data_IF_310060056006
#
_entry.id   IF_310060056006
#
_cell.length_a   1.000
_cell.length_b   1.000
_cell.length_c   1.000
_cell.angle_alpha   90.00
_cell.angle_beta   90.00
_cell.angle_gamma   90.00
#
_symmetry.space_group_name_H-M   'P 1'
#
loop_
_entity.id
_entity.type
_entity.pdbx_description
1 polymer ?
#
# COMPACT_ATOMS: atom_id res chain seq x y z
N UNK A 1 -4.42 -9.64 21.62
CA UNK A 1 -4.33 -10.99 21.39
C UNK A 1 -4.68 -10.48 19.65
N UNK A 2 -3.68 -11.12 19.05
CA UNK A 2 -3.74 -10.91 17.27
C UNK A 2 -4.08 -12.52 16.85
N UNK A 3 -5.20 -12.58 16.69
CA UNK A 3 -5.50 -13.90 16.03
C UNK A 3 -4.13 -14.16 14.82
N UNK A 4 -3.60 -15.08 14.62
CA UNK A 4 -2.52 -15.92 13.93
C UNK A 4 -3.75 -16.56 13.42
N UNK A 5 -3.92 -16.47 12.62
CA UNK A 5 -4.51 -17.08 11.59
C UNK A 5 -3.66 -17.48 10.86
N UNK A 6 -3.00 -18.83 11.18
CA UNK A 6 -2.13 -20.18 11.16
C UNK A 6 -3.11 -20.62 9.41
N UNK A 7 -3.16 -19.95 8.83
CA UNK A 7 -3.60 -21.00 7.27
C UNK A 7 -3.05 -22.34 7.53
N UNK A 8 -2.97 -23.63 7.83
CA UNK A 8 -2.04 -24.28 7.35
C UNK A 8 -2.17 -25.37 6.48
N UNK A 9 -2.56 -24.56 5.27
CA UNK A 9 -2.49 -24.98 3.79
C UNK A 9 -2.35 -24.24 2.57
N UNK A 10 -1.94 -23.15 2.79
CA UNK A 10 -1.06 -22.23 1.97
C UNK A 10 0.97 -22.35 2.19
N UNK A 11 1.25 -22.96 1.20
CA UNK A 11 3.04 -22.66 1.20
C UNK A 11 3.36 -20.99 0.43
N UNK A 12 2.76 -20.24 0.76
CA UNK A 12 2.62 -19.19 -0.23
C UNK A 12 2.66 -17.44 1.34
N UNK A 13 4.10 -17.29 1.23
CA UNK A 13 4.48 -16.23 1.94
C UNK A 13 3.71 -14.96 1.65
N UNK A 14 3.20 -14.56 3.01
CA UNK A 14 2.07 -13.19 2.75
C UNK A 14 2.99 -12.11 2.97
N UNK A 15 2.32 -10.09 2.66
CA UNK A 15 2.38 -9.39 3.02
C UNK A 15 0.69 -8.74 3.59
N UNK A 16 1.19 -7.76 4.62
CA UNK A 16 0.33 -7.48 4.96
C UNK A 16 -0.21 -5.54 3.89
N UNK A 17 -1.50 -5.51 3.75
CA UNK A 17 -1.98 -4.46 2.53
C UNK A 17 -1.47 -2.77 3.03
N UNK A 18 -0.57 -2.82 3.80
CA UNK A 18 0.22 -1.85 4.45
C UNK A 18 0.96 -1.41 3.58
N UNK A 19 2.19 -2.17 3.02
CA UNK A 19 2.82 -1.61 1.59
C UNK A 19 2.34 -1.05 0.68
N UNK A 20 1.36 -1.70 0.22
CA UNK A 20 0.29 -1.65 -0.90
C UNK A 20 -0.35 0.11 -0.71
N UNK A 21 -0.54 -0.12 0.48
CA UNK A 21 -1.00 1.49 0.81
C UNK A 21 -0.68 2.21 0.89
N UNK A 22 0.55 2.23 1.50
CA UNK A 22 1.37 3.37 1.24
C UNK A 22 1.91 3.65 0.04
N UNK A 23 2.19 2.74 -0.92
CA UNK A 23 2.65 3.02 -2.29
C UNK A 23 1.05 3.78 -3.23
N UNK A 24 -0.42 3.72 -2.49
CA UNK A 24 -1.70 4.23 -3.36
C UNK A 24 -1.18 5.52 -2.71
N UNK A 25 -1.27 5.61 -1.57
CA UNK A 25 -1.17 7.22 -0.74
C UNK A 25 -0.35 7.89 -1.35
N UNK A 26 1.25 7.73 -1.41
CA UNK A 26 2.18 8.38 -2.36
C UNK A 26 2.28 8.41 -3.50
N UNK A 27 1.13 7.47 -4.46
CA UNK A 27 0.68 7.96 -6.00
C UNK A 27 -0.11 8.68 -6.08
N UNK A 28 -1.01 9.32 -5.16
CA UNK A 28 -2.38 10.17 -4.94
C UNK A 28 -1.39 11.95 -4.42
N UNK A 29 -0.73 11.56 -3.94
CA UNK A 29 0.32 13.01 -3.57
C UNK A 29 1.01 13.33 -4.94
N UNK A 30 1.36 12.43 -6.21
CA UNK A 30 2.45 12.89 -7.11
C UNK A 30 2.17 12.45 -8.97
N UNK A 31 1.20 12.12 -8.80
CA UNK A 31 0.21 11.73 -9.91
C UNK A 31 -1.34 11.68 -10.13
N UNK A 32 -1.76 11.84 -11.16
CA UNK A 32 -3.06 12.36 -11.60
C UNK A 32 -4.07 11.49 -11.43
N UNK A 33 -5.65 11.36 -11.66
CA UNK A 33 -6.62 10.30 -11.39
C UNK A 33 -6.04 9.37 -12.54
N UNK A 34 -6.08 10.02 -13.67
CA UNK A 34 -5.81 8.78 -14.95
C UNK A 34 -4.39 7.86 -15.03
N UNK A 35 -3.14 8.38 -14.54
CA UNK A 35 -1.87 7.39 -14.55
C UNK A 35 -1.94 6.66 -13.19
N UNK A 36 -2.81 7.00 -12.27
CA UNK A 36 -3.10 6.23 -10.96
C UNK A 36 -3.71 4.61 -11.51
N UNK A 37 -4.89 5.56 -12.39
CA UNK A 37 -5.91 3.83 -12.86
C UNK A 37 -5.18 3.13 -14.29
N UNK A 38 -4.03 3.77 -15.31
CA UNK A 38 -3.99 3.20 -15.95
C UNK A 38 -2.00 2.21 -15.19
N UNK A 39 -1.80 2.70 -14.00
CA UNK A 39 -0.88 1.62 -13.56
C UNK A 39 -1.73 0.22 -12.75
N UNK A 40 -2.74 0.59 -11.90
CA UNK A 40 -3.75 -0.46 -11.04
C UNK A 40 -4.31 -1.20 -11.83
N UNK A 41 -4.84 -0.53 -13.13
CA UNK A 41 -5.12 -1.82 -13.90
C UNK A 41 -4.56 -2.20 -14.48
N UNK A 42 -3.42 -2.04 -14.82
CA UNK A 42 -2.38 -3.21 -15.35
C UNK A 42 -1.88 -4.17 -14.44
N UNK A 43 -1.85 -3.17 -13.21
CA UNK A 43 -1.33 -4.52 -11.80
C UNK A 43 -2.40 -4.43 -10.92
N UNK A 44 -3.69 -4.77 -11.10
CA UNK A 44 -4.97 -4.71 -10.36
C UNK A 44 -4.92 -5.92 -8.64
N UNK A 45 -5.33 -5.59 -7.90
CA UNK A 45 -5.28 -6.14 -6.76
C UNK A 45 -5.75 -7.75 -7.02
N UNK A 46 -5.23 -8.78 -6.63
CA UNK A 46 -6.09 -10.17 -6.77
C UNK A 46 -7.43 -10.40 -6.52
N UNK A 47 -8.11 -10.79 -6.75
CA UNK A 47 -9.76 -10.77 -7.29
C UNK A 47 -10.56 -10.08 -7.40
N UNK A 48 -9.85 -8.65 -8.20
CA UNK A 48 -10.83 -7.40 -8.65
C UNK A 48 -10.97 -7.61 -9.74
N UNK A 49 -12.11 -7.32 -10.63
CA UNK A 49 -12.02 -7.49 -12.55
C UNK A 49 -12.20 -6.04 -12.38
N UNK A 50 -11.97 -6.04 -14.19
CA UNK A 50 -11.72 -4.49 -14.71
C UNK A 50 -12.94 -3.52 -14.22
N UNK A 51 -14.40 -4.21 -14.12
CA UNK A 51 -15.65 -3.15 -13.90
C UNK A 51 -15.41 -2.95 -12.60
N UNK A 52 -14.49 -3.96 -11.57
CA UNK A 52 -14.85 -3.27 -10.08
C UNK A 52 -13.56 -1.96 -9.45
N UNK A 53 -13.47 -1.86 -10.23
CA UNK A 53 -12.45 -0.05 -9.94
C UNK A 53 -12.57 0.59 -8.82
N UNK A 54 -13.99 1.11 -8.50
CA UNK A 54 -14.63 1.58 -7.35
C UNK A 54 -14.18 0.50 -5.78
N UNK A 55 -14.30 -0.75 -6.29
CA UNK A 55 -14.38 -1.53 -5.05
C UNK A 55 -12.61 -1.79 -4.67
N UNK A 56 -12.34 -1.76 -5.85
CA UNK A 56 -10.22 -2.01 -5.95
C UNK A 56 -10.00 -0.62 -4.78
N UNK A 57 -9.82 0.44 -5.23
CA UNK A 57 -9.48 1.23 -4.92
C UNK A 57 -10.14 1.76 -3.47
N UNK A 58 -11.12 1.89 -2.90
CA UNK A 58 -12.13 1.13 -1.66
C UNK A 58 -10.95 0.22 -0.84
N UNK A 59 -10.65 -0.97 -1.43
CA UNK A 59 -9.72 -1.65 -0.71
C UNK A 59 -8.15 -1.64 -0.58
N UNK A 60 -8.17 -0.43 -1.51
CA UNK A 60 -6.63 0.05 -1.18
C UNK A 60 -6.26 0.97 -0.25
N UNK A 61 -7.22 1.59 0.27
CA UNK A 61 -7.74 2.51 1.48
C UNK A 61 -8.12 2.27 2.51
N UNK A 62 -9.25 1.38 2.47
CA UNK A 62 -9.67 0.45 3.59
C UNK A 62 -9.60 -0.68 4.08
N UNK A 63 -8.78 -1.73 3.16
CA UNK A 63 -8.14 -3.26 3.48
C UNK A 63 -7.86 -3.50 4.63
N UNK A 64 -7.87 -4.70 5.05
CA UNK A 64 -6.96 -5.17 6.00
C UNK A 64 -6.68 -6.67 5.53
N UNK A 65 -6.31 -7.15 4.26
CA UNK A 65 -5.78 -8.80 3.14
C UNK A 65 -4.44 -7.96 3.78
N UNK A 66 -4.10 -9.53 3.71
CA UNK A 66 -2.95 -9.98 3.23
C UNK A 66 -2.95 -10.40 1.90
N UNK A 67 -1.77 -10.25 1.21
CA UNK A 67 -1.57 -10.63 -0.29
C UNK A 67 -0.23 -11.20 -0.23
N UNK A 68 0.11 -11.83 -1.37
CA UNK A 68 1.14 -12.79 -1.40
C UNK A 68 2.61 -11.86 -1.85
N UNK A 69 3.47 -12.14 -1.48
CA UNK A 69 4.61 -11.71 -1.36
C UNK A 69 5.39 -11.55 -2.93
N UNK A 70 4.36 -12.68 -3.56
CA UNK A 70 5.25 -12.66 -5.27
C UNK A 70 4.51 -11.55 -6.01
N UNK A 71 3.18 -11.28 -5.81
CA UNK A 71 2.48 -10.28 -6.17
C UNK A 71 2.73 -9.18 -5.51
N UNK A 72 3.02 -8.67 -4.73
CA UNK A 72 3.74 -7.37 -3.88
C UNK A 72 5.09 -6.87 -4.28
N UNK A 73 5.86 -7.71 -4.24
CA UNK A 73 7.31 -7.30 -4.34
C UNK A 73 6.83 -7.24 -6.10
N UNK A 74 6.97 -8.39 -7.10
CA UNK A 74 6.25 -8.26 -8.52
C UNK A 74 5.25 -6.51 -8.58
N UNK A 75 4.49 -6.14 -8.00
CA UNK A 75 4.21 -4.40 -8.30
C UNK A 75 5.38 -3.59 -8.21
N UNK A 76 5.66 -3.89 -6.91
CA UNK A 76 7.08 -2.96 -6.33
C UNK A 76 7.85 -2.81 -7.52
N UNK A 77 8.93 -4.06 -8.28
CA UNK A 77 9.27 -4.16 -9.16
C UNK A 77 8.88 -2.88 -10.67
N UNK A 78 7.48 -3.61 -11.47
CA UNK A 78 6.89 -2.94 -11.97
C UNK A 78 6.63 -1.31 -11.91
N UNK A 79 6.40 -1.27 -10.33
CA UNK A 79 6.24 0.50 -10.62
C UNK A 79 7.39 1.57 -11.03
N UNK A 80 8.48 0.93 -10.74
CA UNK A 80 10.24 1.51 -11.60
C UNK A 80 9.81 1.71 -12.50
N UNK A 81 9.21 0.70 -13.49
CA UNK A 81 8.85 1.09 -14.98
C UNK A 81 8.03 2.00 -15.65
N UNK A 82 6.56 1.91 -14.64
CA UNK A 82 5.99 3.09 -14.84
C UNK A 82 6.37 4.44 -14.35
N UNK A 83 7.59 4.76 -13.53
CA UNK A 83 7.97 5.69 -12.76
C UNK A 83 8.76 6.69 -14.57
N UNK A 84 9.24 5.29 -15.18
CA UNK A 84 10.11 5.45 -16.53
C UNK A 84 9.29 6.34 -17.47
N UNK A 85 7.89 6.19 -17.13
CA UNK A 85 7.13 6.94 -17.82
C UNK A 85 6.27 8.18 -17.45
N UNK A 86 6.94 8.88 -15.91
CA UNK A 86 5.93 9.98 -15.90
C UNK A 86 6.77 10.79 -15.20
N UNK A 87 8.25 10.71 -16.07
CA UNK A 87 9.64 11.94 -15.46
C UNK A 87 9.40 11.68 -14.22
N UNK A 88 9.16 11.05 -13.15
CA UNK A 88 9.23 10.95 -11.48
C UNK A 88 10.58 9.77 -11.21
N UNK A 89 11.29 10.44 -10.50
CA UNK A 89 12.81 10.31 -10.19
C UNK A 89 12.10 9.39 -8.94
N UNK A 90 12.70 7.64 -8.96
CA UNK A 90 12.13 6.78 -7.77
C UNK A 90 12.47 7.24 -6.61
N UNK A 91 13.92 7.64 -6.76
CA UNK A 91 14.61 8.20 -5.09
C UNK A 91 13.83 9.08 -4.89
N UNK A 92 13.49 10.00 -5.47
CA UNK A 92 12.61 11.16 -5.25
C UNK A 92 11.54 10.85 -4.40
N UNK A 93 10.79 10.27 -5.49
CA UNK A 93 9.36 9.44 -4.78
C UNK A 93 9.30 8.72 -3.76
N UNK A 94 10.21 8.01 -3.57
CA UNK A 94 9.94 7.13 -2.20
C UNK A 94 10.57 8.66 -1.04
N UNK A 95 11.51 9.00 -1.01
CA UNK A 95 11.58 10.45 -0.05
C UNK A 95 10.47 10.98 0.19
N UNK A 96 9.77 11.64 -1.51
CA UNK A 96 8.70 12.38 -0.61
C UNK A 96 7.68 11.80 -0.49
N UNK A 97 6.91 10.37 -0.89
CA UNK A 97 6.11 10.01 -0.27
C UNK A 97 6.32 9.20 0.94
N UNK A 98 7.24 8.03 1.07
CA UNK A 98 7.01 7.20 2.13
C UNK A 98 8.18 8.18 3.58
N UNK A 99 8.64 8.79 2.84
CA UNK A 99 9.31 9.58 3.57
C UNK A 99 8.33 10.79 4.45
N UNK A 100 7.41 11.23 3.75
CA UNK A 100 6.85 12.72 4.42
C UNK A 100 5.61 12.05 4.93
N UNK A 101 5.02 10.97 4.64
CA UNK A 101 3.58 9.67 5.41
C UNK A 101 4.74 9.16 6.36
N UNK A 102 3.87 9.55 7.65
CA UNK A 102 4.70 8.96 9.04
C UNK A 102 5.89 8.86 9.31
N UNK A 103 6.13 10.36 9.33
CA UNK A 103 7.83 10.47 9.19
C UNK A 103 8.69 9.85 9.10
N UNK A 104 8.45 9.06 7.92
CA UNK A 104 9.70 7.58 7.64
C UNK A 104 9.49 6.16 8.34
N UNK A 105 8.15 6.55 8.83
CA UNK A 105 7.64 5.32 9.51
C UNK A 105 6.77 4.34 8.73
N UNK A 106 7.10 3.15 8.28
CA UNK A 106 6.22 1.77 7.26
C UNK A 106 4.56 1.87 8.24
N UNK A 107 4.50 2.39 9.27
CA UNK A 107 3.75 1.94 10.40
C UNK A 107 2.76 3.37 10.67
N UNK A 108 1.37 3.51 10.58
CA UNK A 108 0.82 4.38 11.61
C UNK A 108 0.87 4.27 12.67
N UNK A 109 1.55 5.76 13.18
CA UNK A 109 1.76 5.84 14.31
C UNK A 109 1.42 4.92 16.22
N UNK A 110 0.25 4.89 15.65
CA UNK A 110 -1.18 4.44 16.44
C UNK A 110 -0.76 2.84 16.58
N UNK A 111 -0.61 1.96 15.34
CA UNK A 111 0.08 0.48 15.26
C UNK A 111 1.47 0.50 15.81
N UNK A 112 2.64 1.70 15.52
CA UNK A 112 3.73 1.46 16.26
C UNK A 112 3.61 1.19 17.74
N UNK A 113 3.41 2.50 18.46
CA UNK A 113 3.07 2.14 19.65
C UNK A 113 2.67 0.72 20.14
N UNK A 114 1.16 0.21 19.67
CA UNK A 114 0.97 -0.56 20.23
C UNK A 114 1.87 -2.17 19.82
N UNK A 115 2.74 -2.09 18.73
CA UNK A 115 3.59 -3.19 18.56
C UNK A 115 4.96 -2.88 19.46
N UNK A 116 5.22 -1.70 19.94
CA UNK A 116 6.58 -1.13 20.57
C UNK A 116 6.12 -1.43 22.43
N UNK A 117 4.89 -2.04 22.54
CA UNK A 117 4.61 -2.17 23.87
C UNK A 117 5.88 -3.13 24.98
N UNK A 118 6.38 -4.51 24.47
CA UNK A 118 6.99 -4.76 24.91
C UNK A 118 8.72 -4.54 25.01
N UNK A 119 8.79 -3.70 24.49
CA UNK A 119 10.42 -2.87 23.70
C UNK A 119 10.79 -1.88 23.82
N UNK A 120 9.37 -1.10 24.62
CA UNK A 120 9.28 0.77 24.85
C UNK A 120 10.46 0.94 25.76
N UNK A 121 10.61 0.15 26.82
CA UNK A 121 11.68 0.33 27.56
C UNK A 121 13.13 0.43 27.00
N UNK A 122 13.49 -0.37 26.06
CA UNK A 122 14.75 -0.30 25.19
C UNK A 122 15.09 1.43 24.94
N UNK A 123 14.26 2.11 24.39
CA UNK A 123 14.43 2.76 24.26
C UNK A 123 14.71 4.30 24.99
N UNK A 124 14.33 3.55 26.21
CA UNK A 124 15.38 4.61 27.97
C UNK A 124 15.97 3.89 28.12
N UNK A 125 16.61 2.83 27.76
CA UNK A 125 17.87 1.78 28.76
C UNK A 125 19.38 2.34 28.32
N UNK A 126 19.17 3.31 27.71
CA UNK A 126 20.97 4.19 27.62
C UNK A 126 21.90 3.77 26.26
N UNK A 127 21.42 2.90 25.54
CA UNK A 127 21.76 2.69 23.68
C UNK A 127 21.24 3.77 23.22
N UNK A 128 22.19 3.72 22.07
CA UNK A 128 22.15 4.54 21.02
C UNK A 128 20.56 4.35 20.19
N UNK A 129 19.93 5.56 20.30
CA UNK A 129 18.34 5.00 19.74
C UNK A 129 18.26 5.12 18.26
N UNK A 130 19.79 5.19 17.45
CA UNK A 130 19.81 5.04 16.14
C UNK A 130 20.09 3.67 16.48
N UNK A 131 20.79 2.71 16.94
CA UNK A 131 21.65 1.52 17.05
C UNK A 131 20.28 0.98 16.99
N UNK A 132 19.23 1.47 17.87
CA UNK A 132 17.96 0.40 18.69
C UNK A 132 17.00 0.32 17.49
N UNK A 133 16.71 1.49 16.78
CA UNK A 133 16.23 1.49 15.59
C UNK A 133 16.55 0.03 14.33
N UNK A 134 17.63 -0.07 14.40
CA UNK A 134 18.43 -0.79 13.08
C UNK A 134 17.73 -2.30 13.86
N UNK A 135 17.63 -2.72 15.63
CA UNK A 135 18.03 -3.98 16.38
C UNK A 135 16.41 -3.98 15.79
N UNK A 136 15.59 -3.14 16.16
CA UNK A 136 14.30 -3.17 15.75
C UNK A 136 13.00 -3.44 14.75
N UNK A 137 14.07 -3.38 13.54
CA UNK A 137 13.66 -3.79 12.28
C UNK A 137 12.90 -4.84 11.76
N UNK A 138 13.51 -5.60 12.43
CA UNK A 138 13.36 -7.02 12.02
C UNK A 138 11.96 -7.41 12.99
N UNK A 139 11.78 -6.80 14.22
CA UNK A 139 10.52 -7.01 15.34
C UNK A 139 9.38 -6.40 14.47
N UNK A 140 9.91 -5.34 13.92
CA UNK A 140 8.47 -4.48 12.88
C UNK A 140 8.55 -4.83 11.62
N UNK A 141 9.27 -5.31 11.09
CA UNK A 141 9.10 -5.91 9.82
C UNK A 141 7.91 -7.44 10.29
N UNK A 142 8.72 -8.67 10.66
CA UNK A 142 7.72 -9.70 11.25
C UNK A 142 5.78 -9.32 11.31
N UNK A 143 5.40 -7.46 11.76
CA UNK A 143 4.30 -7.86 11.18
C UNK A 143 3.71 -7.42 10.44
N UNK A 144 4.62 -7.66 8.99
CA UNK A 144 4.17 -7.02 8.12
C UNK A 144 4.17 -7.91 7.04
N UNK A 145 5.46 -8.72 7.11
CA UNK A 145 5.81 -9.78 5.94
C UNK A 145 5.97 -11.06 6.64
N UNK A 146 5.91 -11.71 6.10
CA UNK A 146 6.11 -13.34 6.70
C UNK A 146 7.75 -13.57 6.07
N UNK A 147 8.05 -14.59 6.92
CA UNK A 147 9.11 -16.16 5.90
C UNK A 147 11.00 -14.96 5.62
N UNK A 148 10.94 -13.51 6.27
CA UNK A 148 12.02 -12.83 6.09
C UNK A 148 12.23 -12.11 7.42
N UNK A 149 13.63 -12.45 7.64
CA UNK A 149 14.25 -12.13 8.90
C UNK A 149 15.49 -11.25 8.77
N UNK A 150 15.32 -9.80 9.54
CA UNK A 150 16.68 -9.30 9.38
C UNK A 150 17.41 -9.47 10.74
N UNK A 151 18.85 -9.29 10.95
CA UNK A 151 20.17 -9.31 11.27
C UNK A 151 20.95 -8.08 11.79
N UNK A 152 22.13 -7.92 12.22
CA UNK A 152 23.14 -6.73 12.75
C UNK A 152 24.29 -7.96 12.60
N UNK A 153 24.62 -8.53 11.45
CA UNK A 153 25.89 -9.28 11.76
C UNK A 153 27.40 -8.38 12.21
N UNK A 154 27.29 -7.36 11.82
CA UNK A 154 28.24 -5.88 12.57
C UNK A 154 28.00 -5.04 12.86
N UNK A 155 28.67 -4.24 14.15
CA UNK A 155 28.37 -3.12 14.90
C UNK A 155 29.70 -2.72 14.92
N UNK A 156 30.21 -1.67 14.40
CA UNK A 156 31.61 -1.17 14.65
C UNK A 156 31.58 0.12 15.21
N UNK A 157 32.56 1.01 15.51
CA UNK A 157 32.91 2.48 15.82
C UNK A 157 33.85 2.58 14.83
N UNK A 158 34.50 3.28 14.13
CA UNK A 158 35.71 3.87 13.26
C UNK A 158 36.28 5.01 14.21
N UNK A 159 37.39 5.11 13.88
CA UNK A 159 38.33 5.87 15.18
C UNK A 159 37.84 7.68 15.01
N UNK A 160 36.68 7.74 14.22
CA UNK A 160 36.41 9.55 13.85
C UNK A 160 34.56 9.55 14.53
N UNK A 161 34.80 8.30 16.03
CA UNK A 161 33.45 8.28 15.94
C UNK A 161 32.08 8.48 15.27
N UNK A 162 32.54 7.26 14.27
CA UNK A 162 31.21 6.88 13.03
C UNK A 162 30.82 5.40 13.27
N UNK A 163 29.48 5.37 13.96
CA UNK A 163 29.12 4.09 13.58
C UNK A 163 28.97 3.81 12.34
N UNK A 164 29.36 2.38 11.76
CA UNK A 164 29.16 1.27 10.82
C UNK A 164 28.60 0.30 11.12
N UNK A 165 27.39 -0.22 10.61
CA UNK A 165 26.47 -0.61 11.77
C UNK A 165 26.06 -1.53 10.02
N UNK A 166 26.30 -3.12 9.77
CA UNK A 166 25.41 -3.72 8.71
C UNK A 166 24.29 -4.29 8.94
N UNK A 167 23.11 -4.15 8.57
CA UNK A 167 21.75 -5.13 8.52
C UNK A 167 21.63 -5.81 7.54
N UNK A 168 21.56 -7.46 7.70
CA UNK A 168 21.45 -8.45 6.73
C UNK A 168 19.94 -8.85 6.84
N UNK A 169 19.03 -9.08 5.29
CA UNK A 169 18.23 -9.71 5.60
C UNK A 169 18.02 -10.73 4.59
N UNK A 170 17.51 -11.82 5.16
CA UNK A 170 17.72 -13.48 4.51
C UNK A 170 16.24 -13.76 4.69
N UNK A 171 16.02 -14.97 4.35
CA UNK A 171 14.77 -15.96 4.16
C UNK A 171 14.83 -16.57 5.57
N UNK A 172 13.94 -16.62 6.26
CA UNK A 172 14.33 -18.00 7.17
C UNK A 172 14.25 -19.46 6.96
N UNK A 173 13.72 -19.84 5.54
CA UNK A 173 13.99 -21.17 5.02
C UNK A 173 14.92 -21.73 4.42
N UNK A 174 15.70 -21.09 3.70
CA UNK A 174 16.93 -21.46 2.98
C UNK A 174 16.44 -22.00 1.78
N UNK A 175 15.41 -23.37 1.84
CA UNK A 175 15.60 -24.35 1.19
C UNK A 175 14.60 -24.08 0.20
N UNK A 176 13.64 -23.10 0.30
CA UNK A 176 12.71 -22.91 -1.11
C UNK A 176 13.60 -22.12 -2.02
N UNK A 177 13.50 -22.62 -3.27
CA UNK A 177 13.90 -21.67 -4.61
C UNK A 177 13.88 -21.29 -5.09
N UNK A 178 12.33 -20.69 -5.20
CA UNK A 178 11.38 -19.79 -6.32
C UNK A 178 10.88 -18.78 -5.38
N UNK A 179 11.58 -18.00 -4.72
CA UNK A 179 11.84 -17.12 -3.97
C UNK A 179 11.24 -15.51 -4.16
N UNK A 180 10.65 -15.09 -3.80
CA UNK A 180 9.74 -13.84 -4.17
C UNK A 180 10.83 -12.94 -4.60
N UNK A 181 12.10 -12.69 -3.02
CA UNK A 181 13.15 -11.56 -3.00
C UNK A 181 13.88 -11.20 -4.44
N UNK A 182 13.99 -12.50 -5.16
CA UNK A 182 14.82 -12.70 -6.08
C UNK A 182 14.52 -11.48 -7.34
N UNK A 183 13.90 -10.75 -7.64
CA UNK A 183 13.23 -9.57 -8.27
C UNK A 183 13.28 -8.52 -7.56
N UNK A 184 13.09 -8.83 -5.71
CA UNK A 184 12.71 -7.01 -5.06
C UNK A 184 14.13 -6.13 -4.85
N UNK A 185 14.12 -5.08 -5.41
CA UNK A 185 14.95 -4.14 -5.24
C UNK A 185 14.79 -4.18 -4.27
N UNK A 186 15.93 -3.97 -2.95
CA UNK A 186 15.89 -4.27 -1.90
C UNK A 186 16.74 -2.81 -0.98
N UNK A 187 17.65 -2.49 -2.26
CA UNK A 187 17.82 -1.20 -1.97
C UNK A 187 17.30 -0.36 -1.85
N UNK A 188 16.10 0.06 -3.04
CA UNK A 188 15.27 0.99 -3.10
C UNK A 188 14.02 0.79 -2.36
N UNK A 189 13.60 -0.40 -1.91
CA UNK A 189 12.37 -0.62 -1.12
C UNK A 189 13.07 -0.92 0.06
N UNK A 190 13.63 -1.13 0.78
CA UNK A 190 14.26 -1.33 2.05
C UNK A 190 15.44 -0.06 2.86
N UNK A 191 16.62 -0.67 1.72
CA UNK A 191 17.46 0.75 2.48
C UNK A 191 17.27 2.22 2.52
N UNK A 192 16.56 2.74 1.43
CA UNK A 192 16.51 4.20 1.00
C UNK A 192 15.53 4.37 2.29
N UNK A 193 14.75 3.74 2.85
CA UNK A 193 13.45 3.85 3.81
C UNK A 193 13.54 3.51 4.96
N UNK A 194 14.53 2.48 5.39
CA UNK A 194 15.54 2.25 6.52
C UNK A 194 16.39 3.71 6.88
N UNK A 195 17.07 3.75 6.15
CA UNK A 195 17.84 5.12 6.17
C UNK A 195 17.27 6.40 7.27
N UNK A 196 15.96 6.29 6.86
CA UNK A 196 15.06 7.87 7.48
C UNK A 196 14.27 7.63 8.69
N UNK A 197 14.06 6.39 9.03
CA UNK A 197 13.21 5.59 10.05
C UNK A 197 13.94 6.10 11.44
N UNK A 198 15.41 7.01 11.70
CA UNK A 198 15.72 7.99 13.17
C UNK A 198 14.80 9.27 12.96
N UNK A 199 14.38 9.58 11.40
CA UNK A 199 13.48 10.68 12.00
C UNK A 199 11.95 10.76 12.20
N UNK A 200 11.49 9.65 12.81
CA UNK A 200 10.33 9.88 12.73
C UNK A 200 10.06 9.66 14.85
N UNK A 201 11.25 9.83 15.11
CA UNK A 201 11.89 9.81 16.95
C UNK A 201 12.77 10.64 17.09
N UNK A 202 12.71 11.86 15.80
CA UNK A 202 13.17 13.32 16.33
C UNK A 202 14.95 12.66 16.18
N UNK A 203 15.81 11.81 15.67
CA UNK A 203 16.55 11.93 15.56
C UNK A 203 16.74 12.29 14.05
N UNK A 204 18.56 12.58 13.55
CA UNK A 204 18.42 12.88 11.91
C UNK A 204 19.04 11.39 11.53
N UNK A 205 18.13 11.91 10.33
CA UNK A 205 18.27 9.91 9.30
C UNK A 205 19.94 9.34 9.32
N UNK A 206 20.43 8.13 9.19
CA UNK A 206 21.38 7.51 8.66
C UNK A 206 22.16 8.88 7.81
N UNK A 207 23.29 9.09 7.99
CA UNK A 207 24.33 9.97 7.05
C UNK A 207 24.29 9.38 5.92
N UNK A 208 24.64 8.33 5.82
CA UNK A 208 24.70 7.51 4.53
C UNK A 208 24.70 5.71 4.44
N UNK A 209 24.36 4.97 3.16
CA UNK A 209 23.99 3.63 3.46
C UNK A 209 24.62 3.17 2.45
N UNK A 210 25.31 1.94 2.17
CA UNK A 210 25.61 0.94 0.82
C UNK A 210 25.47 -0.40 0.41
N UNK A 211 24.87 -0.09 -0.42
CA UNK A 211 24.73 -2.07 -0.66
C UNK A 211 26.06 -2.76 -0.43
N UNK A 212 25.62 -3.93 0.26
CA UNK A 212 26.99 -4.73 0.25
C UNK A 212 26.37 -6.22 -0.24
N UNK A 213 25.54 -6.53 -0.38
CA UNK A 213 25.08 -7.93 -0.69
C UNK A 213 23.93 -7.44 -1.08
N UNK A 214 23.88 -7.89 -2.69
CA UNK A 214 22.01 -7.83 -3.40
C UNK A 214 21.82 -9.57 -3.55
N UNK A 215 20.49 -10.09 -3.06
CA UNK A 215 19.85 -11.37 -3.37
C UNK A 215 19.63 -11.34 -5.04
N UNK A 216 19.78 -10.63 -5.59
CA UNK A 216 18.87 -10.77 -7.51
C UNK A 216 19.85 -10.91 -8.33
N UNK A 217 19.66 -11.94 -9.47
CA UNK A 217 20.32 -11.92 -10.02
C UNK A 217 20.94 -10.98 -11.23
N UNK A 218 21.61 -11.28 -11.04
CA UNK A 218 22.70 -10.25 -12.22
C UNK A 218 22.01 -10.06 -13.74
N UNK A 219 21.00 -11.09 -13.87
CA UNK A 219 20.20 -10.66 -15.42
C UNK A 219 19.09 -10.15 -14.73
N UNK A 220 18.36 -10.15 -13.96
CA UNK A 220 17.65 -8.98 -13.26
C UNK A 220 17.76 -7.44 -13.34
N UNK A 221 19.15 -7.41 -13.03
CA UNK A 221 19.95 -5.26 -12.87
C UNK A 221 19.91 -5.13 -13.79
N UNK A 222 21.44 -6.44 -14.70
CA UNK A 222 21.68 -5.59 -16.17
C UNK A 222 21.34 -7.26 -16.88
N UNK A 223 20.28 -7.44 -18.19
CA UNK A 223 20.27 -8.59 -18.70
C UNK A 223 21.14 -8.64 -19.57
N UNK A 224 21.51 -7.53 -20.60
CA UNK A 224 22.53 -7.70 -21.43
C UNK A 224 24.15 -7.88 -21.22
N UNK A 225 24.29 -7.93 -19.79
CA UNK A 225 25.35 -8.68 -19.22
C UNK A 225 25.43 -9.89 -19.84
N UNK A 226 27.04 -10.52 -20.23
CA UNK A 226 27.60 -11.10 -21.14
C UNK A 226 28.89 -12.32 -19.63
N UNK A 227 28.41 -13.24 -19.76
CA UNK A 227 29.27 -14.20 -18.38
C UNK A 227 30.55 -14.86 -19.68
N UNK A 228 31.38 -14.48 -19.26
CA UNK A 228 32.74 -15.42 -19.99
C UNK A 228 33.71 -15.64 -19.08
N UNK A 229 33.95 -17.18 -18.68
CA UNK A 229 34.11 -17.57 -17.59
C UNK A 229 34.21 -16.98 -16.45
N UNK A 230 34.81 -16.98 -15.54
CA UNK A 230 34.80 -16.09 -13.94
C UNK A 230 34.36 -14.71 -13.94
N UNK A 231 33.75 -13.92 -15.45
CA UNK A 231 33.71 -13.00 -14.87
C UNK A 231 32.35 -12.58 -15.60
N UNK A 232 31.85 -11.24 -15.47
CA UNK A 232 30.96 -10.82 -16.11
C UNK A 232 31.30 -9.12 -16.96
N UNK A 233 31.05 -8.99 -18.38
CA UNK A 233 30.87 -7.64 -19.24
C UNK A 233 30.25 -7.55 -19.40
N UNK A 234 29.84 -5.97 -19.70
CA UNK A 234 28.66 -5.17 -20.61
C UNK A 234 29.86 -4.13 -21.00
N UNK A 235 29.24 -4.27 -22.47
CA UNK A 235 29.74 -3.68 -23.58
C UNK A 235 31.13 -3.89 -23.98
N UNK A 236 31.79 -5.24 -23.25
CA UNK A 236 33.19 -5.28 -23.92
C UNK A 236 34.12 -4.94 -22.40
N UNK A 237 33.39 -3.78 -21.32
CA UNK A 237 34.02 -3.79 -20.16
C UNK A 237 33.51 -5.08 -19.13
N UNK A 238 34.66 -5.25 -18.45
CA UNK A 238 34.69 -6.15 -17.61
C UNK A 238 34.29 -5.60 -16.05
N UNK A 239 32.95 -6.02 -15.55
CA UNK A 239 31.95 -5.47 -14.35
C UNK A 239 32.38 -6.11 -13.19
N UNK A 240 32.17 -7.34 -13.43
CA UNK A 240 31.86 -8.11 -12.08
C UNK A 240 33.21 -9.19 -11.97
N UNK A 241 33.59 -9.84 -10.81
CA UNK A 241 34.20 -11.08 -10.77
C UNK A 241 33.57 -12.12 -10.19
N UNK A 242 33.81 -13.56 -10.82
CA UNK A 242 33.32 -14.12 -10.06
C UNK A 242 33.63 -14.34 -8.28
N UNK A 243 32.97 -14.81 -7.42
CA UNK A 243 33.68 -14.48 -5.78
C UNK A 243 33.12 -15.50 -5.02
N UNK A 244 33.28 -16.30 -3.84
CA UNK A 244 32.34 -16.86 -2.80
C UNK A 244 32.24 -15.57 -1.92
N UNK A 245 30.99 -16.03 -1.30
CA UNK A 245 30.10 -15.19 -0.39
C UNK A 245 30.80 -15.42 1.18
N UNK A 246 31.24 -16.55 1.52
CA UNK A 246 31.82 -16.14 2.43
C UNK A 246 33.00 -15.99 2.72
N UNK A 247 33.64 -16.19 1.70
CA UNK A 247 35.16 -15.59 1.42
C UNK A 247 35.00 -13.67 2.09
N UNK A 248 34.03 -13.38 0.83
CA UNK A 248 33.91 -12.04 1.08
C UNK A 248 33.23 -11.20 2.32
N UNK A 249 32.71 -12.43 2.85
CA UNK A 249 32.02 -11.87 4.57
C UNK A 249 32.80 -12.11 5.34
N UNK A 250 34.09 -12.42 5.40
CA UNK A 250 35.22 -13.23 6.08
C UNK A 250 35.90 -11.99 5.87
N UNK A 251 36.54 -11.27 4.61
CA UNK A 251 37.63 -10.32 4.24
C UNK A 251 36.68 -8.90 4.79
N UNK A 252 35.17 -8.89 4.85
CA UNK A 252 34.62 -7.71 5.12
C UNK A 252 33.86 -7.74 6.74
N UNK A 253 34.90 -8.50 7.66
CA UNK A 253 34.54 -9.21 9.11
C UNK A 253 32.58 -9.10 9.22
N UNK A 254 32.21 -9.52 8.29
CA UNK A 254 30.40 -9.87 8.81
C UNK A 254 30.43 -11.50 9.35
N UNK A 255 29.56 -11.37 10.30
CA UNK A 255 29.50 -12.55 11.21
C UNK A 255 28.04 -13.35 10.79
N UNK A 256 28.33 -14.33 10.08
CA UNK A 256 27.39 -15.07 9.04
C UNK A 256 27.23 -16.60 9.80
N UNK A 257 27.70 -16.74 10.90
CA UNK A 257 27.69 -18.07 11.84
C UNK A 257 26.66 -18.53 12.21
N UNK A 258 26.20 -20.00 12.04
CA UNK A 258 24.62 -20.42 11.97
C UNK A 258 23.90 -20.20 10.21
N UNK A 259 24.29 -19.28 9.37
CA UNK A 259 23.22 -18.78 8.29
C UNK A 259 23.48 -20.35 6.75
N UNK A 260 24.27 -21.51 7.55
CA UNK A 260 24.99 -22.21 6.32
C UNK A 260 24.88 -21.63 5.19
N UNK A 261 25.47 -20.44 4.58
CA UNK A 261 25.23 -19.86 3.41
C UNK A 261 26.85 -19.95 2.86
N UNK A 262 27.41 -21.36 2.96
CA UNK A 262 28.69 -20.81 2.77
C UNK A 262 29.22 -21.42 1.43
N UNK A 263 28.59 -21.93 0.29
CA UNK A 263 29.64 -22.61 -1.04
C UNK A 263 28.54 -21.97 -1.88
N UNK A 264 27.60 -20.43 -1.84
CA UNK A 264 27.10 -20.17 -3.10
C UNK A 264 27.91 -19.23 -3.78
N UNK A 265 28.16 -18.89 -4.84
CA UNK A 265 29.06 -18.31 -5.89
C UNK A 265 28.03 -17.34 -6.13
N UNK A 266 28.75 -16.23 -6.15
CA UNK A 266 28.50 -14.59 -6.41
C UNK A 266 29.32 -13.95 -7.14
N UNK A 267 28.62 -12.58 -7.48
CA UNK A 267 29.36 -11.89 -8.57
C UNK A 267 30.15 -10.78 -7.93
N UNK A 268 31.50 -10.60 -7.49
CA UNK A 268 31.75 -9.04 -6.60
C UNK A 268 32.43 -7.87 -7.77
N UNK A 269 31.06 -6.81 -7.93
CA UNK A 269 30.95 -5.53 -8.75
C UNK A 269 32.64 -5.03 -8.24
N UNK A 270 33.11 -4.33 -9.78
CA UNK A 270 34.40 -3.96 -9.67
C UNK A 270 34.60 -2.67 -9.33
N UNK A 271 33.47 -2.24 -10.54
CA UNK A 271 32.85 -0.77 -10.93
C UNK A 271 31.64 -0.59 -10.77
N UNK A 272 31.09 0.94 -9.92
CA UNK A 272 29.75 1.63 -10.18
C UNK A 272 29.41 1.47 -11.82
N UNK A 273 27.93 0.81 -11.87
CA UNK A 273 27.35 1.22 -13.33
C UNK A 273 26.38 1.71 -13.07
N UNK A 274 26.38 2.81 -14.06
CA UNK A 274 25.33 3.73 -14.12
C UNK A 274 24.40 3.01 -15.16
N UNK A 275 22.96 2.73 -15.07
CA UNK A 275 22.44 2.12 -16.21
C UNK A 275 21.46 3.48 -16.65
N UNK A 276 21.41 3.73 -18.31
CA UNK A 276 20.85 5.29 -18.31
C UNK A 276 19.23 4.91 -18.78
N UNK A 277 18.52 3.66 -18.92
CA UNK A 277 17.30 3.49 -18.94
C UNK A 277 16.52 3.94 -17.28
N UNK A 278 17.34 3.47 -15.94
CA UNK A 278 16.33 3.40 -14.79
C UNK A 278 17.21 4.96 -14.54
N UNK A 279 18.26 5.60 -14.93
CA UNK A 279 18.97 6.85 -14.73
C UNK A 279 19.28 6.61 -13.25
N UNK A 280 20.29 5.65 -12.85
CA UNK A 280 20.79 5.29 -11.37
C UNK A 280 21.90 4.39 -11.69
N UNK A 281 22.56 4.09 -10.70
CA UNK A 281 23.55 3.40 -10.34
C UNK A 281 22.85 2.14 -9.97
N UNK A 282 22.87 1.11 -10.39
CA UNK A 282 22.49 -0.35 -10.26
C UNK A 282 23.15 -1.40 -9.97
N UNK A 283 24.90 -1.10 -10.26
CA UNK A 283 25.65 -2.17 -9.45
C UNK A 283 26.77 -1.29 -9.17
N UNK A 284 26.93 -1.33 -7.65
CA UNK A 284 27.92 -0.45 -6.57
C UNK A 284 28.74 -1.13 -6.53
N UNK A 285 30.36 -0.87 -6.71
CA UNK A 285 31.76 -1.19 -6.11
C UNK A 285 31.88 -1.74 -5.60
N UNK A 286 32.01 -2.75 -5.23
CA UNK A 286 32.64 -3.89 -4.08
C UNK A 286 31.39 -4.42 -3.51
N UNK A 287 30.16 -4.32 -3.81
CA UNK A 287 28.86 -5.13 -3.81
C UNK A 287 29.01 -7.04 -4.41
N UNK A 288 28.50 -7.10 -4.03
CA UNK A 288 28.14 -9.19 -3.97
C UNK A 288 27.14 -9.24 -4.18
N UNK A 289 26.27 -9.54 -5.55
CA UNK A 289 25.66 -10.21 -6.69
C UNK A 289 25.14 -11.33 -6.69
N UNK A 290 23.93 -11.69 -6.67
CA UNK A 290 23.18 -13.03 -6.50
C UNK A 290 23.87 -13.54 -5.44
N UNK A 291 23.93 -13.05 -4.29
CA UNK A 291 23.92 -12.93 -3.10
C UNK A 291 22.79 -13.68 -2.28
N UNK A 292 23.13 -14.73 -1.18
CA UNK A 292 22.16 -15.48 -0.65
C UNK A 292 20.92 -14.66 0.49
N UNK A 293 21.75 -13.43 0.58
CA UNK A 293 21.18 -12.24 1.32
C UNK A 293 21.21 -11.01 0.69
N UNK A 294 20.29 -9.94 1.47
CA UNK A 294 21.02 -9.02 1.03
C UNK A 294 21.30 -8.36 1.88
N UNK A 295 22.21 -7.23 1.90
CA UNK A 295 22.78 -6.62 2.86
C UNK A 295 23.20 -4.80 2.83
N UNK A 296 23.12 -4.43 3.78
CA UNK A 296 23.35 -2.86 3.76
C UNK A 296 24.06 -2.52 4.66
N UNK A 297 24.97 -1.23 4.89
CA UNK A 297 25.98 -1.05 5.86
C UNK A 297 25.47 0.92 5.79
N UNK A 298 24.61 0.94 6.88
CA UNK A 298 24.52 2.00 7.37
C UNK A 298 25.50 2.75 8.36
N UNK A 299 26.04 4.07 7.70
CA UNK A 299 27.18 5.00 8.34
C UNK A 299 26.22 6.06 9.17
N UNK A 300 26.67 6.57 10.38
CA UNK A 300 25.92 7.02 11.30
C UNK A 300 27.19 8.18 12.61
N UNK A 301 27.15 9.22 13.15
CA UNK A 301 27.84 9.88 14.13
C UNK A 301 27.64 9.53 15.52
N UNK A 302 29.01 8.73 16.18
CA UNK A 302 28.05 8.48 17.73
C UNK A 302 28.06 9.61 18.36
N UNK A 303 28.27 10.76 17.86
CA UNK A 303 27.93 12.33 18.60
C UNK A 303 26.65 12.65 18.41
N UNK A 304 25.96 12.42 18.32
CA UNK A 304 24.34 12.97 17.90
C UNK A 304 23.72 12.62 19.14
N UNK A 305 23.35 13.69 20.05
CA UNK A 305 22.36 13.90 21.19
C UNK A 305 21.20 13.55 21.02
N UNK A 306 20.46 12.74 21.62
CA UNK A 306 19.32 12.05 21.80
C UNK A 306 18.58 13.28 22.47
N UNK A 307 17.53 13.85 21.71
CA UNK A 307 16.39 15.09 22.59
C UNK A 307 15.39 13.94 23.80
N UNK A 308 15.32 14.70 24.76
CA UNK A 308 14.66 14.46 26.05
C UNK A 308 13.27 13.74 25.80
N UNK A 309 12.67 14.63 24.94
CA UNK A 309 11.14 14.10 24.38
C UNK A 309 11.08 13.47 22.80
N UNK A 310 12.02 12.40 22.27
CA UNK A 310 12.44 12.16 21.19
C UNK A 310 11.16 11.49 20.38
N UNK A 311 9.78 11.11 21.21
CA UNK A 311 8.84 10.37 21.07
C UNK A 311 7.91 11.44 21.28
N UNK A 312 8.14 12.54 21.73
CA UNK A 312 6.62 13.20 21.42
C UNK A 312 6.02 13.49 20.35
N UNK A 313 6.50 13.28 18.55
CA UNK A 313 5.60 13.43 17.47
C UNK A 313 5.12 12.49 17.48
N UNK A 314 5.36 11.22 17.94
CA UNK A 314 4.77 9.66 17.72
C UNK A 314 3.69 10.25 18.85
N UNK A 315 3.92 10.12 19.79
CA UNK A 315 2.37 10.62 20.56
C UNK A 315 1.92 11.49 20.49
N UNK A 316 2.10 12.67 19.98
CA UNK A 316 1.29 14.08 19.57
C UNK A 316 0.61 12.94 18.14
N UNK A 317 0.73 12.66 17.30
CA UNK A 317 0.19 12.13 16.16
C UNK A 317 -0.96 11.14 16.36
N UNK A 318 -0.61 10.18 17.53
CA UNK A 318 -1.85 9.80 18.24
C UNK A 318 -2.80 9.95 18.80
N UNK A 319 -2.71 10.91 19.55
CA UNK A 319 -3.27 11.82 20.38
C UNK A 319 -3.86 12.76 20.22
N UNK A 320 -3.31 13.53 18.80
CA UNK A 320 -4.29 14.85 18.36
C UNK A 320 -5.05 14.16 17.10
N UNK A 321 -5.06 13.06 16.59
CA UNK A 321 -5.61 12.38 15.27
C UNK A 321 -5.45 13.53 14.05
N UNK A 322 -4.37 13.93 14.59
CA UNK A 322 -3.99 14.86 13.51
C UNK A 322 -3.22 14.87 12.40
N UNK A 323 -3.06 13.70 11.64
CA UNK A 323 -1.81 13.24 10.46
C UNK A 323 -2.30 14.32 9.36
N UNK A 324 -1.86 15.93 9.39
CA UNK A 324 -2.37 16.95 8.34
C UNK A 324 -2.00 15.94 6.96
N UNK A 325 -0.95 15.50 6.85
CA UNK A 325 -0.57 14.61 5.35
C UNK A 325 -1.17 13.91 5.08
N UNK A 326 -1.93 12.80 5.91
CA UNK A 326 -2.82 11.70 5.89
C UNK A 326 -4.57 12.31 5.86
N UNK A 327 -4.53 13.84 6.24
CA UNK A 327 -5.88 14.16 6.06
C UNK A 327 -5.95 14.78 4.48
N UNK A 328 -4.66 15.31 3.95
CA UNK A 328 -4.63 15.81 2.71
C UNK A 328 -4.74 14.80 1.44
N UNK A 329 -4.47 13.45 2.03
CA UNK A 329 -4.37 12.30 1.07
C UNK A 329 -5.84 11.79 1.38
N UNK A 330 -6.31 11.93 2.22
CA UNK A 330 -8.20 11.19 2.42
C UNK A 330 -8.87 12.36 1.45
N UNK A 331 -8.45 13.61 1.80
CA UNK A 331 -9.26 14.68 0.38
C UNK A 331 -8.66 14.29 -0.96
N UNK A 332 -7.69 14.07 -1.45
CA UNK A 332 -7.51 13.37 -2.59
C UNK A 332 -7.94 12.18 -2.75
N UNK A 333 -7.86 11.11 -1.94
CA UNK A 333 -8.90 10.02 -2.20
C UNK A 333 -9.79 10.08 -2.54
N UNK A 334 -10.56 10.68 -1.66
CA UNK A 334 -12.23 11.02 -1.80
C UNK A 334 -12.29 12.03 -2.95
N UNK A 335 -11.95 12.99 -3.67
CA UNK A 335 -11.94 13.34 -4.60
C UNK A 335 -11.66 11.77 -6.20
N UNK A 336 -10.70 11.44 -5.61
CA UNK A 336 -10.47 10.24 -6.69
C UNK A 336 -11.79 9.56 -7.16
N UNK A 337 -12.26 9.01 -5.51
CA UNK A 337 -13.40 8.00 -5.63
C UNK A 337 -14.29 8.42 -5.96
N UNK A 338 -15.00 9.69 -6.14
CA UNK A 338 -16.07 10.35 -6.16
C UNK A 338 -16.06 10.70 -8.06
N UNK A 339 -15.06 10.07 -8.11
CA UNK A 339 -14.90 10.21 -10.12
C UNK A 339 -15.20 8.81 -10.66
N UNK A 340 -14.49 8.07 -9.45
CA UNK A 340 -15.05 6.25 -10.13
C UNK A 340 -16.46 5.59 -9.34
N UNK A 341 -16.73 6.44 -8.63
CA UNK A 341 -17.98 6.47 -8.16
C UNK A 341 -18.95 5.54 -9.16
N UNK A 342 -19.48 4.28 -9.00
CA UNK A 342 -20.60 3.88 -10.01
C UNK A 342 -21.73 4.60 -10.47
N UNK A 343 -22.41 4.81 -10.80
CA UNK A 343 -23.38 5.92 -11.55
C UNK A 343 -24.58 4.99 -11.86
N UNK A 344 -25.90 5.13 -11.27
CA UNK A 344 -26.80 4.87 -12.25
C UNK A 344 -27.55 5.44 -12.38
N UNK A 345 -28.20 5.69 -13.66
CA UNK A 345 -29.43 6.89 -14.28
C UNK A 345 -30.86 6.02 -13.97
N UNK A 346 -31.39 7.19 -13.14
CA UNK A 346 -32.84 7.21 -13.43
C UNK A 346 -33.64 7.91 -14.59
N UNK A 347 -34.78 7.82 -14.73
CA UNK A 347 -35.63 8.73 -15.79
C UNK A 347 -37.15 8.43 -15.48
N UNK A 348 -37.67 9.73 -15.27
CA UNK A 348 -39.53 9.51 -15.04
C UNK A 348 -39.99 9.83 -16.43
N UNK A 349 -40.98 9.12 -16.81
CA UNK A 349 -41.53 9.26 -18.09
C UNK A 349 -43.23 9.50 -17.66
N UNK A 350 -42.98 11.06 -17.41
CA UNK A 350 -44.38 12.10 -16.67
C UNK A 350 -45.77 11.13 -17.82
N UNK A 351 -45.46 11.04 -19.12
CA UNK A 351 -46.57 10.64 -20.08
C UNK A 351 -46.87 9.22 -19.88
N UNK A 352 -45.99 8.45 -19.34
CA UNK A 352 -46.44 7.02 -19.31
C UNK A 352 -46.01 6.31 -17.91
N UNK A 353 -46.53 7.54 -16.93
CA UNK A 353 -45.84 7.42 -15.25
C UNK A 353 -44.89 6.05 -14.97
N UNK A 354 -43.82 6.07 -15.87
CA UNK A 354 -42.67 5.13 -15.76
C UNK A 354 -41.63 5.66 -15.33
N UNK A 355 -40.92 4.99 -13.98
CA UNK A 355 -38.98 5.16 -13.90
C UNK A 355 -38.49 3.70 -15.20
N UNK A 356 -37.35 4.95 -15.76
CA UNK A 356 -36.19 3.63 -16.18
C UNK A 356 -35.27 3.58 -15.38
N UNK A 357 -34.33 2.98 -15.40
CA UNK A 357 -33.39 2.51 -14.62
C UNK A 357 -32.32 1.85 -16.02
N UNK A 358 -31.50 2.91 -15.91
CA UNK A 358 -30.09 2.88 -17.48
C UNK A 358 -30.72 2.71 -18.41
N UNK A 359 -32.07 3.16 -18.98
CA UNK A 359 -32.96 3.20 -20.27
C UNK A 359 -33.58 1.98 -19.89
N UNK A 360 -33.40 0.85 -19.09
CA UNK A 360 -34.91 -0.35 -19.43
C UNK A 360 -35.68 0.28 -18.42
N UNK A 361 -37.03 -0.21 -18.13
CA UNK A 361 -38.20 0.14 -17.76
C UNK A 361 -38.10 -0.68 -16.45
N UNK A 362 -38.13 -0.15 -15.79
CA UNK A 362 -37.99 -0.45 -13.90
C UNK A 362 -39.67 -1.02 -13.52
N UNK A 363 -40.15 0.42 -13.47
CA UNK A 363 -41.87 0.13 -12.45
C UNK A 363 -42.44 1.53 -12.82
N UNK A 364 -43.75 1.06 -12.91
CA UNK A 364 -45.18 2.37 -13.37
C UNK A 364 -46.02 2.42 -12.36
N UNK A 365 -46.34 3.28 -12.34
CA UNK A 365 -48.10 4.11 -11.77
C UNK A 365 -47.60 4.37 -10.66
N UNK A 366 -48.65 4.32 -9.63
CA UNK A 366 -47.90 5.05 -7.95
C UNK A 366 -46.74 4.47 -7.69
N UNK A 367 -46.08 3.35 -7.42
CA UNK A 367 -44.92 2.93 -7.23
C UNK A 367 -43.59 3.70 -7.84
N UNK A 368 -43.94 4.02 -9.11
CA UNK A 368 -42.75 4.71 -10.00
C UNK A 368 -42.96 6.54 -9.55
N UNK A 369 -44.19 7.30 -9.01
CA UNK A 369 -44.45 8.31 -8.16
C UNK A 369 -43.51 8.21 -7.07
N UNK A 370 -44.08 7.56 -6.40
CA UNK A 370 -43.15 7.33 -4.64
C UNK A 370 -41.40 7.34 -5.21
N UNK A 371 -41.23 6.03 -5.92
CA UNK A 371 -39.29 6.36 -6.33
C UNK A 371 -39.73 7.59 -7.12
N UNK A 372 -40.24 8.53 -8.13
CA UNK A 372 -39.86 9.58 -8.39
C UNK A 372 -39.52 10.45 -6.87
N UNK A 373 -40.34 11.08 -6.39
CA UNK A 373 -40.46 11.75 -5.25
C UNK A 373 -38.96 11.56 -4.27
N UNK A 374 -38.94 9.97 -3.68
CA UNK A 374 -37.63 9.46 -3.38
C UNK A 374 -36.28 10.34 -3.85
N UNK A 375 -36.02 9.90 -5.74
CA UNK A 375 -35.13 10.42 -6.54
C UNK A 375 -35.08 11.40 -6.38
N UNK A 376 -35.38 12.44 -6.67
CA UNK A 376 -36.17 13.83 -6.09
C UNK A 376 -35.34 14.51 -4.99
N UNK A 377 -35.63 13.91 -4.31
CA UNK A 377 -35.49 14.47 -3.07
C UNK A 377 -33.66 14.21 -2.62
N UNK A 378 -33.06 13.19 -3.08
CA UNK A 378 -32.32 12.55 -2.90
C UNK A 378 -31.14 13.44 -3.60
N UNK A 379 -31.57 13.54 -5.20
CA UNK A 379 -30.83 14.06 -5.99
C UNK A 379 -30.88 15.70 -5.50
N UNK A 380 -31.43 16.53 -4.83
CA UNK A 380 -31.79 17.72 -4.66
C UNK A 380 -30.59 17.68 -3.31
N UNK A 381 -30.90 17.18 -2.18
CA UNK A 381 -30.98 17.12 -0.42
C UNK A 381 -29.99 16.14 -0.17
N UNK A 382 -29.90 15.52 -0.99
CA UNK A 382 -28.42 13.96 -0.48
C UNK A 382 -29.58 13.21 0.68
N UNK A 383 -30.63 14.03 1.21
CA UNK A 383 -31.39 13.28 1.81
C UNK A 383 -32.20 11.32 1.35
N UNK A 384 -31.60 10.28 2.69
CA UNK A 384 -32.11 9.24 2.09
C UNK A 384 -33.13 8.48 2.71
N UNK A 385 -33.40 8.93 3.96
CA UNK A 385 -34.40 8.86 4.94
C UNK A 385 -35.83 9.81 4.76
N UNK A 386 -36.84 8.41 5.02
CA UNK A 386 -37.89 9.12 4.10
C UNK A 386 -39.22 8.28 5.28
N UNK A 387 -40.34 9.52 5.91
CA UNK A 387 -41.48 9.07 6.28
C UNK A 387 -42.73 8.71 5.44
N UNK A 388 -43.49 7.48 5.75
CA UNK A 388 -44.49 6.97 5.43
C UNK A 388 -45.86 8.56 5.49
N UNK A 389 -45.58 9.50 6.05
CA UNK A 389 -46.58 10.46 5.87
C UNK A 389 -46.48 11.51 4.60
N UNK A 390 -44.99 11.23 4.44
CA UNK A 390 -45.17 12.55 3.21
C UNK A 390 -45.19 12.35 1.60
N UNK A 391 -45.61 10.86 1.92
CA UNK A 391 -46.32 10.07 0.13
C UNK A 391 -47.55 9.93 0.98
N UNK A 392 -48.34 9.61 1.63
CA UNK A 392 -49.45 9.28 1.75
C UNK A 392 -50.63 11.06 1.66
N UNK A 393 -49.79 12.27 2.09
CA UNK A 393 -50.30 13.34 2.24
C UNK A 393 -50.32 14.00 0.54
N UNK A 394 -49.40 13.36 -0.27
CA UNK A 394 -49.37 13.78 -1.82
C UNK A 394 -50.36 13.00 -2.28
N UNK A 395 -51.30 14.13 -3.07
CA UNK A 395 -52.51 13.94 -3.87
C UNK A 395 -51.77 13.75 -5.47
N UNK A 396 -50.38 14.24 -5.48
CA UNK A 396 -50.03 13.76 -6.76
C UNK A 396 -49.87 12.39 -6.77
N UNK A 397 -49.08 11.50 -5.79
CA UNK A 397 -49.04 10.26 -5.25
C UNK A 397 -50.18 9.36 -5.36
N UNK A 398 -51.31 9.79 -4.53
CA UNK A 398 -52.31 8.96 -3.59
C UNK A 398 -53.16 9.55 -3.92
N UNK A 399 -54.36 9.40 -4.88
CA UNK A 399 -55.13 10.05 -5.48
C UNK A 399 -56.23 9.93 -4.45
N UNK A 400 -56.48 9.01 -3.30
CA UNK A 400 -57.10 8.69 -2.56
C UNK A 400 -56.91 8.49 -1.04
N UNK A 401 -56.52 9.24 -0.10
CA UNK A 401 -55.72 9.26 1.52
C UNK A 401 -56.42 8.32 1.74
N UNK A 402 -57.73 7.79 2.13
CA UNK A 402 -58.94 7.32 2.74
C UNK A 402 -58.78 5.81 2.11
N UNK A 403 -57.63 5.27 1.38
CA UNK A 403 -57.32 4.01 1.21
C UNK A 403 -55.92 3.60 0.22
N UNK A 404 -54.81 4.30 0.72
CA UNK A 404 -53.93 4.33 -0.11
C UNK A 404 -52.96 3.63 -0.90
N UNK A 405 -53.22 1.99 -0.02
CA UNK A 405 -52.42 0.52 -0.21
C UNK A 405 -51.05 0.93 -0.47
N UNK A 406 -50.74 2.37 0.44
CA UNK A 406 -49.10 2.46 0.07
C UNK A 406 -48.03 1.76 0.43
N UNK A 407 -48.35 0.84 1.55
CA UNK A 407 -47.37 -0.21 2.30
C UNK A 407 -47.63 -0.88 0.97
N UNK A 408 -48.39 -1.44 0.08
CA UNK A 408 -48.32 -2.79 -0.39
C UNK A 408 -47.55 -2.21 -1.85
N UNK A 409 -47.52 -0.64 -2.74
CA UNK A 409 -47.07 -0.21 -3.57
C UNK A 409 -45.76 -0.37 -3.48
N UNK A 410 -45.28 0.84 -1.77
CA UNK A 410 -44.07 0.04 -1.14
C UNK A 410 -43.22 -0.92 -1.76
N UNK A 411 -43.84 -1.99 -1.27
CA UNK A 411 -43.13 -3.36 -1.21
C UNK A 411 -43.07 -3.70 -2.52
N UNK A 412 -44.14 -3.34 -3.48
CA UNK A 412 -43.89 -3.99 -4.72
C UNK A 412 -42.59 -3.20 -5.56
N UNK A 413 -42.40 -1.40 -4.63
CA UNK A 413 -41.71 -0.91 -5.52
C UNK A 413 -39.57 -2.09 -4.56
N UNK A 414 -40.16 -2.04 -3.57
CA UNK A 414 -38.61 -2.55 -3.39
C UNK A 414 -38.34 -3.81 -3.33
N UNK A 415 -39.45 -4.89 -3.69
CA UNK A 415 -39.10 -6.10 -4.34
C UNK A 415 -38.23 -5.79 -6.05
N UNK A 416 -39.30 -5.08 -6.70
CA UNK A 416 -39.20 -4.61 -8.15
C UNK A 416 -37.44 -4.16 -8.01
N UNK A 417 -36.81 -3.32 -7.25
CA UNK A 417 -35.98 -2.60 -7.48
C UNK A 417 -34.89 -3.54 -7.02
N UNK A 418 -34.75 -4.19 -6.05
CA UNK A 418 -34.13 -5.37 -5.28
C UNK A 418 -33.37 -6.51 -6.24
N UNK A 419 -34.74 -6.72 -7.03
CA UNK A 419 -34.18 -8.07 -7.91
C UNK A 419 -33.68 -7.26 -9.30
N UNK A 420 -34.21 -6.14 -9.77
CA UNK A 420 -33.60 -5.44 -10.95
C UNK A 420 -32.18 -5.17 -10.68
N UNK A 421 -31.66 -4.34 -9.70
CA UNK A 421 -30.66 -3.78 -9.94
C UNK A 421 -30.79 -4.06 -7.83
N UNK A 422 -29.31 -5.27 -7.76
CA UNK A 422 -28.79 -5.41 -6.02
C UNK A 422 -28.19 -4.60 -5.35
N UNK A 423 -27.40 -3.65 -5.78
CA UNK A 423 -27.09 -2.15 -5.08
C UNK A 423 -28.13 -0.83 -4.70
N UNK A 424 -29.12 -1.27 -5.09
CA UNK A 424 -30.31 -0.07 -4.55
C UNK A 424 -31.71 -0.82 -4.16
N UNK A 425 -31.82 -0.39 -2.94
CA UNK A 425 -32.58 -1.20 -1.78
C UNK A 425 -33.48 0.11 -1.35
N UNK A 426 -34.85 0.03 -0.95
CA UNK A 426 -35.63 0.42 -0.32
C UNK A 426 -35.49 0.01 1.25
N UNK A 427 -35.37 0.41 3.01
CA UNK A 427 -35.08 -0.60 3.67
C UNK A 427 -36.09 -0.24 4.49
N UNK A 428 -36.79 -0.77 5.68
CA UNK A 428 -37.71 0.00 6.58
C UNK A 428 -36.44 0.44 7.64
N UNK A 429 -36.32 1.26 8.32
CA UNK A 429 -35.44 1.96 9.12
C UNK A 429 -36.22 1.73 10.86
N UNK A 430 -37.41 2.34 10.73
CA UNK A 430 -38.40 2.49 11.58
C UNK A 430 -39.89 2.17 11.63
N UNK A 431 -40.49 2.28 12.60
CA UNK A 431 -42.10 2.22 12.15
C UNK A 431 -42.70 3.67 11.30
N UNK A 432 -42.95 3.48 10.39
CA UNK A 432 -43.12 4.85 9.77
C UNK A 432 -42.34 5.27 8.68
N UNK A 433 -40.91 4.77 8.68
CA UNK A 433 -39.69 5.47 8.27
C UNK A 433 -39.02 4.40 7.28
N UNK A 434 -38.46 4.69 6.34
CA UNK A 434 -38.12 3.92 5.34
C UNK A 434 -36.41 4.69 4.61
N UNK A 435 -35.48 3.76 4.27
CA UNK A 435 -34.27 4.46 3.52
C UNK A 435 -33.90 4.39 2.08
N UNK A 436 -33.66 4.86 1.35
CA UNK A 436 -33.28 4.75 0.33
C UNK A 436 -31.86 4.25 0.18
N UNK A 437 -31.06 3.17 0.04
CA UNK A 437 -29.81 2.91 0.25
C UNK A 437 -29.23 2.52 -0.97
N UNK A 438 -28.16 3.08 -1.32
CA UNK A 438 -27.89 3.25 -2.66
C UNK A 438 -26.18 2.60 -2.61
N UNK A 439 -25.52 1.66 -3.15
CA UNK A 439 -24.11 2.16 -3.86
C UNK A 439 -23.69 2.55 -4.99
N UNK A 440 -24.19 2.98 -5.81
CA UNK A 440 -24.20 4.16 -6.66
C UNK A 440 -24.94 5.42 -6.77
N UNK A 441 -24.28 6.14 -7.01
CA UNK A 441 -24.22 7.73 -7.36
C UNK A 441 -25.60 7.51 -8.28
N UNK A 442 -26.63 8.34 -7.63
CA UNK A 442 -27.87 8.66 -8.01
C UNK A 442 -28.05 9.39 -9.07
N UNK A 443 -28.48 9.43 -10.14
CA UNK A 443 -28.39 10.85 -11.15
C UNK A 443 -30.07 10.46 -11.61
N UNK A 444 -30.89 11.82 -11.65
CA UNK A 444 -32.21 11.36 -12.11
C UNK A 444 -32.45 12.72 -13.32
N UNK A 445 -33.26 12.37 -13.94
CA UNK A 445 -34.09 13.54 -14.77
C UNK A 445 -35.70 12.70 -15.13
N UNK A 446 -36.19 14.40 -15.50
CA UNK A 446 -37.14 14.06 -16.35
C UNK A 446 -37.71 14.29 -17.88
N UNK A 447 -38.64 13.15 -17.99
CA UNK A 447 -39.14 14.11 -19.81
C UNK A 447 -40.45 13.69 -19.40
N UNK A 448 -41.22 14.38 -21.12
CA UNK A 448 -42.37 14.67 -20.92
C UNK A 448 -43.26 13.65 -21.77
#
# INVERSE_FOLDING_TARGET
MTNQITNKHTTELLVRYDYIRLLYAGMLLHFTSDEIRRFWNSYRLPGYSSTDEYMMFTELWQGSKWYSQKYVFSLLSHFENFLQTTNVDIQTFIRSSFGSLNKGILIPPRDWLSWSKSILGLFFSGQDPRFLVLQLVDHYNSHFTQGLKYSIPRHSIDGNKRFRTVLMVAHTDPSIEDRPLKHFDAELWAAIIIKRFPTAIQLPEYESYTIIADYRDISDIVPEATIIKNHLYLNDKKIATQHSFSQYCRENNIDIKGLHLEKKTSWLVLDDYYCPLRKRIVLHKGCIINAPVSAFEYHYSATVHTPLNFLEPLIDDISKFSDNVWSDIKVLHKKFISELHPKIFFKYDRKNETVMINGEPLIKNVPAKILRKMLMIYTETGRTRFYHSEFVKDESIIGNPYNPNFVVRLQRLTQTLKAHEKGISIVKADKGVFELVSQYKIEFSECN
#
